data_IF_547672130197
#
_entry.id   IF_547672130197
#
_cell.length_a   1.000
_cell.length_b   1.000
_cell.length_c   1.000
_cell.angle_alpha   90.00
_cell.angle_beta   90.00
_cell.angle_gamma   90.00
#
_symmetry.space_group_name_H-M   'P 1'
#
loop_
_entity.id
_entity.type
_entity.pdbx_description
1 polymer ?
#
# COMPACT_ATOMS: atom_id res chain seq x y z
N UNK A 1 -55.24 6.33 6.70
CA UNK A 1 -54.42 6.86 5.78
C UNK A 1 -53.05 7.37 6.33
N UNK A 2 -53.01 5.55 7.24
CA UNK A 2 -51.18 5.57 7.20
C UNK A 2 -50.35 4.78 6.24
N UNK A 3 -49.38 5.54 5.84
CA UNK A 3 -48.40 5.45 5.47
C UNK A 3 -47.27 6.85 5.33
N UNK A 4 -46.32 6.47 6.36
CA UNK A 4 -44.79 7.05 6.35
C UNK A 4 -44.02 7.02 7.26
N UNK A 5 -43.30 5.42 7.54
CA UNK A 5 -42.75 5.79 8.71
C UNK A 5 -41.31 4.37 8.28
N UNK A 6 -41.40 3.94 6.77
CA UNK A 6 -40.47 2.92 6.31
C UNK A 6 -39.23 3.27 5.93
N UNK A 7 -38.61 4.60 5.71
CA UNK A 7 -37.91 5.47 5.32
C UNK A 7 -36.25 5.26 6.05
N UNK A 8 -36.84 5.96 7.35
CA UNK A 8 -35.52 6.27 8.28
C UNK A 8 -35.28 4.89 8.77
N UNK A 9 -35.46 3.49 8.79
CA UNK A 9 -35.07 2.79 9.34
C UNK A 9 -33.60 1.78 8.48
N UNK A 10 -33.83 2.14 7.35
CA UNK A 10 -32.79 1.25 6.34
C UNK A 10 -31.60 1.56 6.45
N UNK A 11 -31.26 2.96 6.48
CA UNK A 11 -29.98 3.83 6.45
C UNK A 11 -28.86 3.37 7.61
N UNK A 12 -29.48 3.08 8.74
CA UNK A 12 -28.96 2.81 10.48
C UNK A 12 -28.83 1.05 9.70
N UNK A 13 -29.48 0.48 8.95
CA UNK A 13 -29.06 -1.06 9.07
C UNK A 13 -28.56 -1.33 8.24
N UNK A 14 -28.24 -0.47 7.35
CA UNK A 14 -27.55 -0.86 5.88
C UNK A 14 -26.04 -0.62 6.94
N UNK A 15 -25.81 0.32 7.19
CA UNK A 15 -24.24 0.64 8.07
C UNK A 15 -23.82 -0.42 9.28
N UNK A 16 -24.73 -1.14 9.76
CA UNK A 16 -24.45 -1.44 11.04
C UNK A 16 -24.27 -3.19 10.16
N UNK A 17 -25.05 -3.87 9.13
CA UNK A 17 -24.97 -5.02 8.37
C UNK A 17 -23.55 -4.84 7.80
N UNK A 18 -23.18 -3.78 6.70
CA UNK A 18 -21.54 -3.76 6.70
C UNK A 18 -20.73 -3.27 7.38
N UNK A 19 -20.95 -2.99 8.60
CA UNK A 19 -19.83 -3.16 9.83
C UNK A 19 -20.14 -4.67 10.03
N UNK A 20 -20.93 -5.72 9.96
CA UNK A 20 -20.68 -7.15 10.54
C UNK A 20 -20.27 -7.67 9.51
N UNK A 21 -20.56 -7.35 8.26
CA UNK A 21 -19.93 -8.42 7.20
C UNK A 21 -18.20 -7.47 7.06
N UNK A 22 -17.67 -5.96 7.33
CA UNK A 22 -16.63 -5.92 7.18
C UNK A 22 -15.75 -6.57 8.86
N UNK A 23 -16.45 -6.91 9.84
CA UNK A 23 -15.50 -6.90 11.14
C UNK A 23 -15.41 -8.98 10.59
N UNK A 24 -16.68 -9.10 10.25
CA UNK A 24 -16.53 -10.56 9.36
C UNK A 24 -15.23 -11.07 8.81
N UNK A 25 -14.94 -10.35 7.70
CA UNK A 25 -13.95 -10.39 7.02
C UNK A 25 -11.91 -10.18 7.56
N UNK A 26 -12.25 -8.92 8.98
CA UNK A 26 -11.02 -8.82 9.48
C UNK A 26 -10.63 -10.16 10.23
N UNK A 27 -11.78 -10.52 11.04
CA UNK A 27 -11.73 -11.71 11.92
C UNK A 27 -10.94 -12.95 11.02
N UNK A 28 -12.11 -13.10 10.23
CA UNK A 28 -11.16 -14.50 9.04
C UNK A 28 -9.58 -14.08 8.61
N UNK A 29 -9.03 -12.96 7.90
CA UNK A 29 -7.97 -12.35 7.77
C UNK A 29 -6.83 -13.05 9.25
N UNK A 30 -7.09 -12.63 10.20
CA UNK A 30 -6.51 -12.23 11.58
C UNK A 30 -6.28 -13.82 11.99
N UNK A 31 -7.51 -14.59 11.48
CA UNK A 31 -7.62 -16.03 11.79
C UNK A 31 -6.16 -16.81 11.20
N UNK A 32 -6.84 -16.70 9.58
CA UNK A 32 -5.75 -17.26 8.68
C UNK A 32 -4.64 -16.80 8.94
N UNK A 33 -3.72 -15.53 9.47
CA UNK A 33 -2.84 -15.00 9.55
C UNK A 33 -1.95 -15.74 10.55
N UNK A 34 -3.04 -15.60 11.54
CA UNK A 34 -2.68 -16.75 12.81
C UNK A 34 -2.01 -18.21 12.71
N UNK A 35 -2.84 -18.81 11.91
CA UNK A 35 -2.90 -20.27 11.24
C UNK A 35 -1.51 -20.59 10.64
N UNK A 36 -0.95 -19.52 9.77
CA UNK A 36 -0.07 -19.67 9.01
C UNK A 36 1.11 -19.40 9.50
N UNK A 37 1.21 -18.81 10.69
CA UNK A 37 2.45 -18.31 11.99
C UNK A 37 2.08 -19.77 12.66
N UNK A 38 1.19 -20.52 13.27
CA UNK A 38 1.10 -21.70 13.67
C UNK A 38 2.23 -22.52 13.04
N UNK A 39 1.82 -22.92 11.34
CA UNK A 39 1.80 -23.79 10.73
C UNK A 39 3.55 -23.73 10.78
N UNK A 40 4.25 -22.17 10.47
CA UNK A 40 5.66 -22.03 9.92
C UNK A 40 6.29 -22.19 11.60
N UNK A 41 5.51 -22.52 12.83
CA UNK A 41 7.00 -22.53 14.27
C UNK A 41 6.50 -24.28 14.06
N UNK A 42 5.38 -24.90 13.98
CA UNK A 42 5.02 -26.39 14.40
C UNK A 42 6.28 -26.86 13.14
N UNK A 43 6.18 -26.49 11.89
CA UNK A 43 6.96 -27.03 10.86
C UNK A 43 8.61 -27.12 11.13
N UNK A 44 8.61 -25.99 12.24
CA UNK A 44 10.03 -25.46 12.48
C UNK A 44 10.37 -26.03 13.68
N UNK A 45 9.83 -26.33 14.57
CA UNK A 45 10.11 -27.37 15.66
C UNK A 45 10.36 -28.88 15.44
N UNK A 46 9.33 -29.48 14.29
CA UNK A 46 9.22 -30.48 13.90
C UNK A 46 10.74 -30.85 13.57
N UNK A 47 11.08 -30.02 12.74
CA UNK A 47 12.52 -30.28 12.10
C UNK A 47 13.91 -30.28 12.83
N UNK A 48 13.51 -29.51 13.25
CA UNK A 48 14.38 -29.64 15.03
C UNK A 48 14.82 -30.43 15.54
N UNK A 49 13.48 -31.34 16.24
CA UNK A 49 12.73 -32.57 16.54
C UNK A 49 13.76 -33.42 16.04
N UNK A 50 13.87 -33.65 14.52
CA UNK A 50 13.67 -34.69 13.82
C UNK A 50 15.49 -34.37 13.89
N UNK A 51 15.94 -33.90 13.46
CA UNK A 51 17.61 -33.38 13.18
C UNK A 51 18.34 -33.18 14.31
N UNK A 52 17.78 -33.38 15.30
CA UNK A 52 18.12 -32.56 16.96
C UNK A 52 20.29 -33.67 16.86
N UNK A 53 20.03 -34.65 16.73
CA UNK A 53 21.62 -35.31 16.89
C UNK A 53 22.74 -35.09 15.52
N UNK A 54 21.82 -34.72 15.16
CA UNK A 54 22.45 -34.37 12.87
C UNK A 54 23.94 -33.58 13.51
N UNK A 55 25.32 -33.91 13.45
CA UNK A 55 26.38 -33.10 13.49
C UNK A 55 26.76 -32.31 12.09
N UNK A 56 26.38 -31.12 12.04
CA UNK A 56 26.55 -30.33 11.16
C UNK A 56 27.85 -28.94 10.91
N UNK A 57 28.54 -28.78 10.25
CA UNK A 57 29.79 -28.11 10.45
C UNK A 57 29.20 -26.29 10.35
N UNK A 58 27.95 -26.00 9.63
CA UNK A 58 27.49 -25.16 10.03
C UNK A 58 26.10 -24.70 10.40
N UNK A 59 25.93 -23.52 11.18
CA UNK A 59 24.79 -23.39 11.93
C UNK A 59 23.72 -23.10 11.51
N UNK A 60 23.34 -24.11 10.52
CA UNK A 60 21.73 -23.92 10.30
C UNK A 60 20.96 -24.23 11.22
N UNK A 61 20.97 -25.11 12.41
CA UNK A 61 20.02 -25.42 13.73
C UNK A 61 19.69 -24.12 14.20
N UNK A 62 21.25 -23.47 14.73
CA UNK A 62 21.21 -21.98 15.37
C UNK A 62 20.34 -20.73 14.46
N UNK A 63 20.27 -21.16 13.23
CA UNK A 63 19.74 -20.55 11.84
C UNK A 63 17.87 -20.85 12.52
N UNK A 64 17.63 -21.97 12.40
CA UNK A 64 16.29 -22.61 12.48
C UNK A 64 15.74 -21.96 14.13
N UNK A 65 16.70 -21.88 14.86
CA UNK A 65 16.77 -21.85 16.47
C UNK A 65 15.75 -20.37 16.45
N UNK A 66 17.01 -19.53 16.16
CA UNK A 66 16.54 -17.57 16.56
C UNK A 66 15.17 -17.47 16.17
N UNK A 67 14.88 -18.09 14.47
CA UNK A 67 13.73 -18.20 14.04
C UNK A 67 12.76 -18.12 14.09
N UNK A 68 13.04 -19.36 15.09
CA UNK A 68 11.73 -19.98 15.56
C UNK A 68 11.47 -18.64 16.92
N UNK A 69 12.58 -18.19 17.91
CA UNK A 69 12.39 -17.43 18.99
C UNK A 69 11.79 -16.52 18.37
N UNK A 70 12.20 -15.67 17.21
CA UNK A 70 11.71 -13.95 16.80
C UNK A 70 10.13 -14.37 16.44
N UNK A 71 10.46 -15.72 15.49
CA UNK A 71 8.77 -15.56 15.19
C UNK A 71 7.68 -16.15 15.87
N UNK A 72 7.74 -16.72 17.19
CA UNK A 72 7.19 -16.55 18.31
C UNK A 72 7.26 -15.42 18.93
N UNK A 73 8.19 -14.39 19.49
CA UNK A 73 8.16 -12.79 19.51
C UNK A 73 6.93 -11.95 18.69
N UNK A 74 7.04 -12.39 17.55
CA UNK A 74 6.57 -11.89 16.19
C UNK A 74 4.44 -12.32 16.62
N UNK A 75 4.65 -13.36 16.47
CA UNK A 75 3.31 -14.12 17.07
C UNK A 75 2.66 -13.78 18.26
N UNK A 76 3.26 -13.39 19.38
CA UNK A 76 2.83 -12.93 20.82
C UNK A 76 2.14 -11.01 20.51
N UNK A 77 3.86 -10.67 19.59
CA UNK A 77 3.47 -8.97 19.44
C UNK A 77 2.14 -9.22 18.60
N UNK A 78 1.62 -9.81 17.46
CA UNK A 78 0.30 -9.80 17.05
C UNK A 78 -0.79 -10.16 17.94
N UNK A 79 -0.70 -11.17 18.76
CA UNK A 79 -1.87 -11.49 19.86
C UNK A 79 -1.87 -10.58 20.61
N UNK A 80 -1.21 -9.57 21.06
CA UNK A 80 -1.26 -8.27 21.95
C UNK A 80 -1.85 -7.39 20.86
N UNK A 81 -1.43 -6.93 20.35
CA UNK A 81 -2.16 -5.99 19.28
C UNK A 81 -3.43 -6.36 19.05
N UNK A 82 -3.91 -7.28 18.45
CA UNK A 82 -5.35 -7.54 17.92
C UNK A 82 -5.96 -8.38 19.51
N UNK A 83 -5.55 -8.47 20.55
CA UNK A 83 -5.80 -9.22 21.51
C UNK A 83 -7.95 -8.31 21.58
N UNK A 84 -8.18 -6.98 21.23
CA UNK A 84 -9.34 -6.61 21.76
C UNK A 84 -10.54 -7.07 20.98
N UNK A 85 -9.76 -7.44 19.56
CA UNK A 85 -10.64 -7.66 18.73
C UNK A 85 -11.33 -9.63 18.50
N UNK A 86 -10.34 -9.95 19.59
CA UNK A 86 -11.03 -11.59 20.28
C UNK A 86 -12.23 -11.02 20.91
N UNK A 87 -12.42 -9.98 21.47
CA UNK A 87 -13.12 -10.15 22.98
C UNK A 87 -14.53 -9.00 22.46
N UNK A 88 -14.49 -8.00 21.73
CA UNK A 88 -15.40 -7.03 21.33
C UNK A 88 -16.24 -7.66 19.69
N UNK A 89 -17.54 -7.31 20.04
CA UNK A 89 -18.04 -7.35 18.22
C UNK A 89 -18.26 -5.79 17.82
N UNK A 90 -17.29 -5.35 17.81
CA UNK A 90 -17.46 -3.87 17.63
C UNK A 90 -15.77 -3.28 17.15
N UNK A 91 -15.57 -2.89 15.97
CA UNK A 91 -14.04 -2.08 15.00
C UNK A 91 -13.79 -1.07 16.51
N UNK A 92 -12.66 -1.49 17.11
CA UNK A 92 -11.96 -1.19 18.29
C UNK A 92 -11.66 0.75 17.76
N UNK A 93 -11.79 1.78 18.87
CA UNK A 93 -10.38 2.36 18.14
C UNK A 93 -8.99 2.06 18.27
N UNK A 94 -8.33 2.36 17.19
CA UNK A 94 -7.23 2.38 16.59
C UNK A 94 -6.18 3.09 17.93
N UNK A 95 -6.21 3.42 18.87
CA UNK A 95 -5.02 3.83 19.55
C UNK A 95 -3.83 2.89 19.75
N UNK A 96 -3.17 2.73 19.14
CA UNK A 96 -1.80 2.11 19.31
C UNK A 96 -0.97 2.22 20.21
N UNK A 97 -0.74 1.29 21.45
CA UNK A 97 0.41 1.69 22.16
C UNK A 97 1.72 1.92 21.66
N UNK A 98 2.37 3.24 21.79
CA UNK A 98 3.51 3.33 21.04
C UNK A 98 4.59 2.59 21.56
N UNK A 99 4.70 1.72 22.73
CA UNK A 99 5.68 1.01 22.96
C UNK A 99 5.76 -0.43 22.36
N UNK A 100 4.38 -0.92 22.07
CA UNK A 100 3.97 -1.90 21.33
C UNK A 100 5.03 -1.82 19.75
N UNK A 101 4.26 -0.53 19.45
CA UNK A 101 4.42 -0.26 17.81
C UNK A 101 6.31 -0.62 17.90
N UNK A 102 6.85 0.49 18.72
CA UNK A 102 8.23 0.44 18.64
C UNK A 102 9.17 -1.26 18.75
N UNK A 103 8.56 -2.07 19.36
CA UNK A 103 8.90 -3.28 19.60
C UNK A 103 8.84 -3.97 18.85
N UNK A 104 7.63 -4.04 18.04
CA UNK A 104 7.14 -4.93 16.48
C UNK A 104 8.10 -4.31 15.54
N UNK A 105 8.24 -3.08 15.58
CA UNK A 105 9.12 -2.94 14.62
C UNK A 105 10.38 -3.01 14.62
N UNK A 106 11.16 -3.11 16.20
CA UNK A 106 12.48 -3.51 16.22
C UNK A 106 12.90 -5.47 15.90
N UNK A 107 11.75 -5.81 16.00
CA UNK A 107 11.36 -7.40 15.42
C UNK A 107 11.39 -7.38 14.05
N UNK A 108 10.69 -7.27 13.46
CA UNK A 108 10.55 -6.66 11.75
C UNK A 108 11.82 -6.69 11.53
N UNK A 109 13.23 -5.73 11.80
CA UNK A 109 13.72 -5.16 11.45
C UNK A 109 14.96 -6.65 11.93
N UNK A 110 15.03 -7.22 13.20
CA UNK A 110 16.04 -8.34 13.28
C UNK A 110 15.39 -9.76 12.55
N UNK A 111 14.21 -9.44 12.53
CA UNK A 111 13.76 -10.80 11.40
C UNK A 111 14.32 -10.61 10.06
N UNK A 112 14.01 -9.22 8.84
CA UNK A 112 15.16 -9.15 7.96
C UNK A 112 16.49 -9.31 8.34
N UNK A 113 17.23 -8.88 8.77
CA UNK A 113 18.73 -8.87 9.38
C UNK A 113 19.02 -10.54 9.42
N UNK A 114 17.88 -11.39 9.85
CA UNK A 114 18.21 -12.93 10.45
C UNK A 114 18.20 -13.75 9.03
N UNK A 115 17.15 -13.47 8.08
CA UNK A 115 16.70 -13.52 6.60
C UNK A 115 18.60 -13.52 5.97
N UNK A 116 18.91 -12.55 6.17
CA UNK A 116 20.04 -12.16 5.47
C UNK A 116 20.71 -13.08 5.69
N UNK A 117 21.15 -13.37 6.95
CA UNK A 117 22.41 -14.26 7.61
C UNK A 117 22.01 -15.59 7.39
N UNK A 118 21.03 -16.00 7.28
CA UNK A 118 19.90 -17.73 6.59
C UNK A 118 20.28 -17.23 5.43
N UNK A 119 20.46 -16.90 4.65
CA UNK A 119 20.62 -16.87 3.24
C UNK A 119 22.11 -17.06 2.73
N UNK A 120 23.12 -15.86 3.34
CA UNK A 120 24.49 -15.99 3.36
C UNK A 120 25.21 -17.91 3.81
N UNK A 121 24.56 -18.54 5.04
CA UNK A 121 24.44 -19.92 5.68
C UNK A 121 23.91 -20.92 4.81
N UNK A 122 23.46 -20.34 3.75
CA UNK A 122 22.44 -21.37 2.65
C UNK A 122 23.67 -21.19 2.01
N UNK A 123 24.00 -20.37 1.59
CA UNK A 123 25.27 -20.10 0.44
C UNK A 123 26.45 -21.23 0.40
N UNK A 124 26.88 -20.86 1.81
CA UNK A 124 28.05 -21.27 2.11
C UNK A 124 28.29 -22.87 2.47
N UNK A 125 26.83 -23.71 2.44
CA UNK A 125 26.86 -25.17 2.48
C UNK A 125 26.33 -25.53 1.41
N UNK A 126 27.56 -26.44 0.13
CA UNK A 126 26.68 -26.79 -0.94
C UNK A 126 26.37 -28.39 -0.75
N UNK A 127 27.25 -28.86 0.69
CA UNK A 127 26.67 -30.18 0.57
C UNK A 127 25.74 -30.90 1.77
N UNK A 128 24.96 -29.65 2.23
CA UNK A 128 23.85 -29.83 3.24
C UNK A 128 22.50 -30.53 2.39
N UNK A 129 22.29 -30.48 1.51
CA UNK A 129 21.69 -30.68 0.01
C UNK A 129 21.50 -32.11 0.27
N UNK A 130 22.33 -33.16 0.55
CA UNK A 130 21.97 -34.57 0.25
C UNK A 130 21.79 -34.99 1.86
N UNK A 131 23.05 -34.59 2.77
CA UNK A 131 23.18 -35.11 3.80
C UNK A 131 22.43 -34.56 4.59
N UNK A 132 21.42 -33.54 5.02
CA UNK A 132 20.19 -33.43 6.01
C UNK A 132 19.43 -32.38 4.88
N UNK A 133 18.89 -32.90 4.13
CA UNK A 133 17.89 -32.31 3.29
C UNK A 133 16.65 -31.87 3.76
N UNK A 134 15.78 -32.02 4.44
CA UNK A 134 14.38 -31.48 5.19
C UNK A 134 15.15 -30.12 6.31
N UNK A 135 16.42 -29.92 6.53
CA UNK A 135 17.04 -28.87 7.43
C UNK A 135 17.12 -27.81 6.39
N UNK A 136 17.55 -27.74 5.36
CA UNK A 136 18.29 -27.75 3.91
C UNK A 136 17.26 -27.18 3.45
N UNK A 137 15.93 -27.75 3.48
CA UNK A 137 15.14 -27.41 2.27
C UNK A 137 13.86 -26.29 3.35
N UNK A 138 13.92 -26.55 4.40
CA UNK A 138 13.52 -26.00 5.22
C UNK A 138 13.31 -24.36 5.19
N UNK A 139 14.80 -24.57 5.50
CA UNK A 139 15.40 -23.28 5.69
C UNK A 139 15.44 -21.98 4.40
N UNK A 140 15.51 -23.22 3.47
CA UNK A 140 15.86 -22.18 2.19
C UNK A 140 14.52 -21.59 1.99
N UNK A 141 13.01 -22.66 2.35
CA UNK A 141 11.65 -22.02 1.63
C UNK A 141 11.56 -21.07 2.91
N UNK A 142 12.11 -20.88 4.25
CA UNK A 142 11.45 -19.58 4.75
C UNK A 142 12.20 -18.41 4.78
N UNK A 143 13.78 -18.28 4.34
CA UNK A 143 14.19 -17.44 4.05
C UNK A 143 13.59 -16.99 1.87
N UNK A 144 13.84 -17.65 1.12
CA UNK A 144 12.56 -17.39 0.13
C UNK A 144 11.37 -16.87 -0.04
N UNK A 145 10.60 -17.43 0.83
CA UNK A 145 9.43 -16.70 1.20
C UNK A 145 9.59 -15.10 2.20
N UNK A 146 10.98 -14.94 3.20
CA UNK A 146 10.92 -13.91 3.91
C UNK A 146 11.47 -12.82 2.64
N UNK A 147 12.15 -13.37 1.72
CA UNK A 147 12.58 -12.46 0.51
C UNK A 147 11.71 -11.95 -0.25
N UNK A 148 10.71 -12.81 -0.60
CA UNK A 148 9.35 -12.41 -1.46
C UNK A 148 8.50 -11.66 -0.87
N UNK A 149 8.39 -11.70 0.82
CA UNK A 149 7.49 -10.64 1.31
C UNK A 149 7.81 -9.67 1.51
N UNK A 150 9.30 -9.10 1.59
CA UNK A 150 10.09 -7.59 1.57
C UNK A 150 9.69 -7.59 0.44
N UNK A 151 10.66 -8.01 -0.94
CA UNK A 151 10.90 -7.56 -2.11
C UNK A 151 9.64 -7.21 -3.07
N UNK A 152 8.64 -8.05 -2.82
CA UNK A 152 7.21 -7.86 -3.32
C UNK A 152 6.37 -6.61 -3.29
N UNK A 153 6.31 -5.82 -1.68
CA UNK A 153 5.83 -4.25 -1.53
C UNK A 153 6.55 -3.07 -1.95
N UNK A 154 8.32 -3.76 -2.14
CA UNK A 154 8.81 -2.83 -2.68
C UNK A 154 9.41 -2.54 -4.24
N UNK A 155 9.31 -3.73 -4.73
CA UNK A 155 8.65 -3.54 -6.16
C UNK A 155 7.22 -3.28 -6.75
N UNK A 156 6.39 -3.08 -5.87
CA UNK A 156 4.89 -2.71 -6.31
C UNK A 156 4.56 -1.17 -5.86
N UNK A 157 5.91 -0.72 -4.75
CA UNK A 157 5.52 0.70 -4.58
C UNK A 157 6.68 1.39 -5.92
N UNK A 158 8.00 0.70 -6.09
CA UNK A 158 8.35 1.01 -7.43
C UNK A 158 7.72 1.17 -8.73
N UNK A 159 6.52 0.55 -9.02
CA UNK A 159 5.97 -0.07 -10.12
C UNK A 159 4.47 1.12 -9.71
N UNK A 160 4.34 1.38 -9.25
CA UNK A 160 3.32 2.39 -8.38
C UNK A 160 4.02 3.96 -8.77
N UNK A 161 5.26 3.78 -8.17
CA UNK A 161 5.68 5.37 -8.69
C UNK A 161 6.35 5.26 -10.33
N UNK A 162 6.24 4.69 -10.51
CA UNK A 162 6.57 4.69 -12.73
C UNK A 162 5.17 4.66 -13.18
N UNK A 163 3.98 4.63 -12.66
CA UNK A 163 2.45 4.22 -12.73
C UNK A 163 2.98 5.80 -12.71
N UNK A 164 2.45 6.05 -11.41
CA UNK A 164 2.50 7.75 -11.29
C UNK A 164 3.30 9.09 -12.06
N UNK A 165 4.49 8.74 -12.69
CA UNK A 165 5.47 8.70 -13.30
C UNK A 165 5.02 8.94 -14.48
N UNK A 166 4.49 8.02 -15.21
CA UNK A 166 3.95 7.70 -16.79
C UNK A 166 2.26 8.26 -16.92
N UNK A 167 1.51 8.21 -15.86
CA UNK A 167 -0.12 8.56 -15.63
C UNK A 167 0.20 10.43 -15.70
N UNK A 168 1.32 11.06 -15.58
CA UNK A 168 1.46 12.56 -15.17
C UNK A 168 0.69 13.01 -16.74
N UNK A 169 -0.75 13.48 -16.66
CA UNK A 169 -1.53 14.15 -17.77
C UNK A 169 -1.00 14.56 -18.50
N UNK A 170 -0.46 14.57 -20.08
CA UNK A 170 -0.26 15.38 -21.05
C UNK A 170 -1.72 16.09 -21.05
N UNK A 171 -1.63 17.01 -20.19
CA UNK A 171 -2.61 18.21 -21.02
C UNK A 171 -2.71 18.69 -22.72
N UNK A 172 -3.63 18.57 -22.93
CA UNK A 172 -4.09 19.19 -24.89
C UNK A 172 -3.18 20.10 -24.96
N UNK A 173 -2.31 19.98 -25.63
CA UNK A 173 -1.79 21.79 -25.88
C UNK A 173 -2.09 21.78 -27.29
N UNK A 174 -2.42 22.64 -27.74
CA UNK A 174 -2.56 23.36 -28.97
C UNK A 174 -1.97 24.45 -29.58
N UNK A 175 -1.48 24.63 -30.90
CA UNK A 175 -0.84 25.73 -31.60
C UNK A 175 -1.86 25.84 -32.84
N UNK A 176 -2.04 27.05 -33.08
CA UNK A 176 -2.90 27.50 -33.90
C UNK A 176 -1.67 27.77 -35.71
N UNK A 177 -1.76 27.68 -36.48
CA UNK A 177 -1.22 27.40 -37.78
C UNK A 177 -1.76 28.28 -38.61
N UNK A 178 -2.76 28.73 -38.13
CA UNK A 178 -3.42 29.91 -39.29
C UNK A 178 -4.04 30.62 -38.56
N UNK A 179 -4.57 32.59 -39.14
CA UNK A 179 -5.15 33.11 -38.37
C UNK A 179 -6.87 32.73 -38.25
N UNK A 180 -6.76 31.83 -39.45
CA UNK A 180 -8.26 31.53 -39.28
C UNK A 180 -8.70 30.75 -38.19
N UNK A 181 -7.94 29.92 -37.49
CA UNK A 181 -7.72 28.84 -36.48
C UNK A 181 -8.00 29.30 -35.33
N UNK A 182 -7.57 30.52 -35.21
CA UNK A 182 -7.85 31.65 -33.99
C UNK A 182 -8.86 31.87 -33.79
N UNK A 183 -9.94 31.20 -32.71
CA UNK A 183 -11.45 31.51 -32.55
C UNK A 183 -11.24 33.35 -31.98
N UNK A 184 -12.86 34.14 -32.62
CA UNK A 184 -13.13 35.43 -32.71
C UNK A 184 -12.24 36.25 -31.58
N UNK A 185 -12.11 37.62 -31.72
CA UNK A 185 -11.27 38.57 -31.01
C UNK A 185 -11.44 38.87 -29.46
N UNK A 186 -12.46 37.77 -28.70
CA UNK A 186 -12.80 37.39 -27.31
C UNK A 186 -11.57 36.96 -26.57
N UNK A 187 -11.44 35.57 -27.63
CA UNK A 187 -10.26 35.09 -27.26
C UNK A 187 -8.99 34.86 -26.68
N UNK A 188 -8.58 35.23 -25.09
CA UNK A 188 -7.29 35.98 -24.58
C UNK A 188 -6.83 35.11 -23.63
N UNK A 189 -5.25 35.00 -23.21
CA UNK A 189 -5.11 34.14 -22.22
C UNK A 189 -5.67 35.50 -20.70
N UNK A 190 -6.27 34.91 -20.14
CA UNK A 190 -6.70 35.40 -18.59
C UNK A 190 -5.67 35.46 -17.34
N UNK A 191 -4.56 35.03 -17.72
CA UNK A 191 -2.91 35.29 -16.88
C UNK A 191 -2.63 36.24 -17.79
N UNK A 192 -2.31 36.48 -18.81
CA UNK A 192 -0.94 37.68 -19.03
C UNK A 192 -1.84 38.59 -19.95
N UNK A 193 -2.80 38.51 -19.73
CA UNK A 193 -4.21 39.51 -20.76
C UNK A 193 -4.10 39.64 -21.64
N UNK A 194 -2.85 38.83 -22.85
CA UNK A 194 -2.56 38.98 -24.04
C UNK A 194 -3.50 37.82 -24.94
N UNK A 195 -3.85 38.07 -26.43
CA UNK A 195 -4.18 37.82 -27.53
C UNK A 195 -3.47 36.49 -27.49
N UNK A 196 -4.30 35.42 -28.97
CA UNK A 196 -3.57 34.19 -28.90
C UNK A 196 -2.69 34.41 -30.27
N UNK A 197 -1.53 34.00 -30.41
CA UNK A 197 -0.69 34.06 -31.39
C UNK A 197 -0.28 32.81 -32.17
N UNK A 198 -0.22 33.03 -33.44
CA UNK A 198 0.30 31.67 -34.15
C UNK A 198 1.47 31.22 -33.77
N UNK A 199 1.93 29.63 -33.86
CA UNK A 199 2.69 28.69 -33.42
C UNK A 199 2.85 29.34 -31.67
N UNK A 200 2.02 29.86 -31.03
CA UNK A 200 2.02 30.27 -29.58
C UNK A 200 1.00 28.73 -29.00
N UNK A 201 2.21 28.07 -27.79
CA UNK A 201 1.17 27.14 -27.17
C UNK A 201 0.23 27.46 -26.60
N UNK A 202 -0.70 26.82 -26.43
CA UNK A 202 -2.48 26.88 -25.39
C UNK A 202 -2.45 25.48 -25.46
N UNK A 203 -2.39 25.53 -23.63
CA UNK A 203 -2.71 24.74 -22.77
C UNK A 203 -4.06 24.20 -22.26
N UNK A 204 -4.88 23.45 -22.38
CA UNK A 204 -6.37 23.30 -22.32
C UNK A 204 -6.25 22.10 -21.29
N UNK A 205 -7.17 23.20 -19.66
CA UNK A 205 -7.21 22.22 -18.59
C UNK A 205 -8.28 21.27 -18.98
N UNK A 206 -8.23 20.19 -17.74
CA UNK A 206 -9.40 19.28 -17.71
C UNK A 206 -11.24 19.83 -17.16
N UNK A 207 -10.85 21.11 -17.33
CA UNK A 207 -12.21 21.70 -16.71
C UNK A 207 -12.66 22.89 -17.73
N UNK A 208 -11.84 22.26 -19.27
CA UNK A 208 -11.71 23.04 -20.52
C UNK A 208 -11.81 24.67 -20.94
N UNK A 209 -11.48 25.23 -19.70
CA UNK A 209 -9.93 26.58 -19.66
C UNK A 209 -8.55 26.38 -20.34
N UNK A 210 -8.34 27.31 -21.39
CA UNK A 210 -7.49 27.39 -21.91
C UNK A 210 -6.76 28.48 -21.86
N UNK A 211 -5.14 28.80 -21.77
CA UNK A 211 -4.89 29.52 -21.12
C UNK A 211 -2.80 29.28 -22.41
N UNK A 212 -1.95 30.30 -22.37
CA UNK A 212 -0.61 30.20 -23.15
C UNK A 212 0.12 28.89 -21.88
N UNK A 213 0.44 27.63 -22.46
CA UNK A 213 1.16 26.97 -21.90
C UNK A 213 2.09 27.32 -21.10
N UNK A 214 3.36 28.58 -21.09
CA UNK A 214 4.14 29.26 -20.12
C UNK A 214 3.28 29.28 -19.19
N UNK A 215 2.31 30.68 -19.13
CA UNK A 215 1.59 31.33 -18.33
C UNK A 215 1.06 30.05 -17.60
N UNK A 216 0.16 29.18 -18.06
CA UNK A 216 -0.36 28.21 -16.99
C UNK A 216 0.60 27.41 -16.71
N UNK A 217 1.74 27.10 -17.05
CA UNK A 217 2.80 26.58 -16.55
C UNK A 217 3.56 26.81 -15.12
N UNK A 218 3.72 28.30 -15.05
CA UNK A 218 3.94 28.75 -14.02
C UNK A 218 3.16 28.70 -13.31
N UNK A 219 1.95 29.08 -13.19
CA UNK A 219 0.73 28.85 -12.36
C UNK A 219 0.47 27.30 -11.73
N UNK A 220 0.65 26.60 -12.54
CA UNK A 220 0.58 25.13 -11.88
C UNK A 220 1.72 24.51 -11.24
N UNK A 221 2.87 25.47 -11.30
CA UNK A 221 3.89 25.32 -10.82
C UNK A 221 3.84 25.54 -9.02
N UNK A 222 2.72 26.29 -8.94
CA UNK A 222 2.03 27.35 -7.91
C UNK A 222 1.03 26.20 -6.80
N UNK A 223 0.48 26.17 -7.95
CA UNK A 223 -1.16 25.48 -7.60
C UNK A 223 -1.59 24.96 -8.41
N UNK A 224 -1.73 23.52 -8.18
CA UNK A 224 -3.05 22.58 -8.67
C UNK A 224 -4.38 22.70 -9.17
N UNK A 225 -4.40 24.18 -9.06
CA UNK A 225 -6.07 24.61 -9.55
C UNK A 225 -6.28 25.51 -10.75
N UNK A 226 -7.25 25.51 -11.08
CA UNK A 226 -7.64 26.00 -12.41
C UNK A 226 -7.55 28.27 -12.30
N UNK A 227 -6.69 28.72 -12.72
CA UNK A 227 -6.94 30.01 -12.05
C UNK A 227 -8.77 30.53 -12.37
N UNK A 228 -9.34 30.20 -13.30
CA UNK A 228 -10.28 30.78 -13.76
C UNK A 228 -11.56 30.38 -12.88
N UNK A 229 -11.85 28.96 -12.75
CA UNK A 229 -12.69 28.14 -11.79
C UNK A 229 -11.83 27.69 -10.95
N UNK A 230 -11.10 27.57 -10.19
CA UNK A 230 -10.06 27.04 -9.22
C UNK A 230 -10.27 25.64 -9.12
N UNK A 231 -11.05 24.79 -9.75
CA UNK A 231 -11.01 23.45 -9.95
C UNK A 231 -9.53 22.86 -9.87
N UNK A 232 -9.53 21.73 -8.74
CA UNK A 232 -8.79 20.70 -9.03
C UNK A 232 -8.13 20.35 -10.60
N UNK A 233 -6.86 20.22 -11.11
CA UNK A 233 -6.63 19.81 -12.02
C UNK A 233 -6.64 18.29 -12.52
N UNK A 234 -6.66 17.66 -10.89
CA UNK A 234 -6.45 15.96 -10.93
C UNK A 234 -7.60 15.60 -10.99
N UNK A 235 -8.26 15.13 -12.05
CA UNK A 235 -9.31 14.03 -11.67
C UNK A 235 -9.51 13.18 -10.86
N UNK A 236 -8.99 12.54 -9.90
CA UNK A 236 -8.59 11.82 -8.75
C UNK A 236 -9.27 12.73 -7.46
N UNK A 237 -9.03 13.86 -7.46
CA UNK A 237 -9.35 15.02 -6.33
C UNK A 237 -11.53 15.20 -6.20
N UNK A 238 -12.18 15.02 -6.97
CA UNK A 238 -13.60 14.62 -6.75
C UNK A 238 -14.07 14.13 -6.23
N UNK A 239 -13.61 12.61 -6.67
CA UNK A 239 -13.73 11.28 -6.11
C UNK A 239 -13.47 10.86 -4.61
N UNK A 240 -12.21 11.94 -4.00
CA UNK A 240 -12.00 12.04 -2.89
C UNK A 240 -12.78 12.88 -2.06
N UNK A 241 -12.90 14.43 -2.21
CA UNK A 241 -13.38 15.22 -1.80
C UNK A 241 -14.88 15.24 -2.93
N UNK A 242 -15.88 15.01 -2.55
CA UNK A 242 -16.85 15.33 -3.67
C UNK A 242 -17.46 16.78 -2.81
N UNK A 243 -17.60 17.45 -3.58
CA UNK A 243 -18.17 19.09 -3.48
C UNK A 243 -19.39 19.27 -2.35
N UNK A 244 -18.98 19.85 -1.46
CA UNK A 244 -20.09 19.79 -0.25
C UNK A 244 -21.31 20.67 -1.53
N UNK A 245 -22.47 20.30 -1.56
CA UNK A 245 -23.36 20.60 -2.31
C UNK A 245 -24.22 22.30 -1.78
N UNK A 246 -23.51 23.29 -1.95
CA UNK A 246 -23.91 24.64 -1.46
C UNK A 246 -25.42 24.45 -1.41
N UNK A 247 -26.18 24.27 -0.36
CA UNK A 247 -27.52 24.64 0.16
C UNK A 247 -27.92 25.97 -0.25
#
# INVERSE_FOLDING_TARGET
>A
MELNDAGHLDERNTGSRQQVSALGCIKYLIIVDLMIRAFKMSSTLIVLYIEKDAKIKVPLKTFLFVYLTITIARSVTFVLKNRAFFRIDRIPDFRDNPDIVLFSNFIEALHLFWYLLGFHWLQECDECKHTHPLLYYLSALWVGLGFFMFIAPLMAIIVLLLIVHFYRQELKVINYREESDIPDDTYHCTICFELYELDVPIKFLPCEHHFHSSCVDEWLNLKDTCPLCKKNINLLYDIVDPPESEI
#
